data_IF_216731149639
#
_entry.id   IF_216731149639
#
_cell.length_a   1.000
_cell.length_b   1.000
_cell.length_c   1.000
_cell.angle_alpha   90.00
_cell.angle_beta   90.00
_cell.angle_gamma   90.00
#
_symmetry.space_group_name_H-M   'P 1'
#
loop_
_entity.id
_entity.type
_entity.pdbx_description
1 polymer ?
#
# COMPACT_ATOMS: atom_id res chain seq x y z
N UNK A 1 -10.01 -10.57 0.78
CA UNK A 1 -9.70 -10.36 -0.41
C UNK A 1 -9.29 -9.02 -0.65
N UNK A 2 -8.55 -8.76 -1.75
CA UNK A 2 -8.46 -7.15 -2.35
C UNK A 2 -8.38 -7.21 -3.79
N UNK A 3 -9.28 -6.14 -4.40
CA UNK A 3 -9.39 -5.92 -5.53
C UNK A 3 -8.01 -5.11 -6.71
N UNK A 4 -7.41 -5.20 -7.56
CA UNK A 4 -7.03 -3.92 -7.65
C UNK A 4 -7.75 -3.03 -8.58
N UNK A 5 -7.59 -1.74 -7.82
CA UNK A 5 -8.14 -0.79 -8.68
C UNK A 5 -7.65 -0.32 -9.90
N UNK A 6 -6.35 0.01 -9.57
CA UNK A 6 -5.80 0.89 -10.81
C UNK A 6 -4.30 0.66 -10.54
N UNK A 7 -3.56 1.28 -11.72
CA UNK A 7 -1.88 1.09 -11.67
C UNK A 7 -1.21 2.72 -11.53
N UNK A 8 -0.16 2.17 -11.05
CA UNK A 8 0.89 3.61 -11.64
C UNK A 8 2.10 3.56 -11.77
N UNK A 9 2.80 4.41 -12.60
CA UNK A 9 4.36 4.33 -12.63
C UNK A 9 5.36 5.18 -12.00
N UNK A 10 6.24 4.28 -11.31
CA UNK A 10 7.00 5.26 -10.48
C UNK A 10 8.37 5.03 -10.88
N UNK A 11 9.21 6.30 -10.20
CA UNK A 11 10.68 6.59 -10.65
C UNK A 11 11.49 6.10 -9.05
N UNK A 12 12.50 5.35 -9.15
CA UNK A 12 13.35 4.92 -8.13
C UNK A 12 14.40 6.34 -7.99
N UNK A 13 14.99 6.09 -6.53
CA UNK A 13 16.06 7.35 -6.52
C UNK A 13 17.05 6.91 -7.78
N UNK A 14 17.19 6.01 -8.58
CA UNK A 14 18.30 5.27 -9.17
C UNK A 14 17.99 5.84 -11.14
N UNK A 15 16.57 6.77 -11.31
CA UNK A 15 15.92 6.79 -12.07
C UNK A 15 14.95 5.32 -12.83
N UNK A 16 14.93 4.69 -12.87
CA UNK A 16 14.22 3.35 -13.26
C UNK A 16 12.43 3.45 -12.54
N UNK A 17 12.06 3.42 -13.87
CA UNK A 17 10.85 3.27 -14.10
C UNK A 17 10.43 1.63 -13.47
N UNK A 18 9.60 1.57 -12.31
CA UNK A 18 8.73 0.59 -12.18
C UNK A 18 7.34 0.81 -12.13
N UNK A 19 6.26 -0.51 -12.41
CA UNK A 19 4.96 -0.19 -12.02
C UNK A 19 4.53 -1.04 -10.48
N UNK A 20 3.66 0.01 -9.89
CA UNK A 20 2.98 -0.46 -8.75
C UNK A 20 1.26 -0.28 -8.86
N UNK A 21 0.75 -1.74 -8.70
CA UNK A 21 -0.75 -1.83 -8.67
C UNK A 21 -1.27 -1.25 -7.47
N UNK A 22 -2.39 -0.60 -7.68
CA UNK A 22 -3.56 -0.10 -6.78
C UNK A 22 -4.27 -1.27 -5.92
N UNK A 23 -4.28 -1.39 -4.89
CA UNK A 23 -4.80 -2.59 -4.49
C UNK A 23 -6.04 -2.34 -3.31
N UNK A 24 -7.46 -2.33 -3.38
CA UNK A 24 -7.98 -1.82 -2.15
C UNK A 24 -8.80 -3.33 -1.55
N UNK A 25 -8.80 -2.88 -0.49
CA UNK A 25 -9.41 -3.72 0.78
C UNK A 25 -11.11 -3.88 0.41
N UNK A 26 -12.23 -4.92 1.39
CA UNK A 26 -13.07 -4.53 1.68
C UNK A 26 -13.31 -3.14 2.30
N UNK A 27 -14.94 -3.01 1.48
CA UNK A 27 -15.40 -1.68 2.04
C UNK A 27 -15.84 -1.63 3.83
N UNK A 28 -15.16 -0.92 4.60
CA UNK A 28 -15.35 -0.58 5.96
C UNK A 28 -16.27 0.75 6.55
N UNK A 29 -17.51 0.52 7.24
CA UNK A 29 -18.00 2.00 7.74
C UNK A 29 -17.16 2.63 8.79
N UNK A 30 -16.68 3.95 8.25
CA UNK A 30 -16.09 4.99 9.46
C UNK A 30 -16.87 5.60 10.02
N UNK A 31 -16.52 6.27 11.11
CA UNK A 31 -18.11 7.52 11.51
C UNK A 31 -16.66 8.85 11.85
N UNK A 32 -17.11 9.91 10.94
CA UNK A 32 -16.78 11.13 11.37
C UNK A 32 -16.78 11.76 12.84
N UNK A 33 -15.61 12.02 13.22
CA UNK A 33 -15.57 12.39 14.67
C UNK A 33 -16.01 13.89 14.67
N UNK A 34 -15.32 14.91 13.90
CA UNK A 34 -16.70 15.80 13.71
C UNK A 34 -17.66 16.07 13.54
N UNK A 35 -18.51 15.29 12.25
CA UNK A 35 -19.75 15.96 11.99
C UNK A 35 -20.65 14.59 12.45
N UNK A 36 -20.31 13.64 13.03
CA UNK A 36 -20.83 12.08 13.38
C UNK A 36 -21.63 11.26 12.47
N UNK A 37 -21.41 11.68 10.86
CA UNK A 37 -21.38 10.82 10.30
C UNK A 37 -21.07 9.44 9.23
N UNK A 38 -21.67 8.69 9.68
CA UNK A 38 -21.33 7.23 8.71
C UNK A 38 -21.01 7.50 7.23
N UNK A 39 -19.51 7.20 6.82
CA UNK A 39 -19.19 7.02 5.38
C UNK A 39 -18.50 5.70 5.23
N UNK A 40 -18.99 4.80 4.15
CA UNK A 40 -18.36 3.92 3.44
C UNK A 40 -17.11 4.15 2.57
N UNK A 41 -16.04 3.71 3.77
CA UNK A 41 -14.33 3.84 2.94
C UNK A 41 -14.00 2.23 2.51
N UNK A 42 -12.62 2.27 2.15
CA UNK A 42 -12.13 1.14 1.66
C UNK A 42 -10.54 1.50 1.76
N UNK A 43 -9.77 0.30 2.78
CA UNK A 43 -8.38 0.75 2.63
C UNK A 43 -7.58 0.48 0.90
N UNK A 44 -6.46 1.41 0.86
CA UNK A 44 -5.85 1.10 -0.48
C UNK A 44 -4.22 1.27 -0.60
N UNK A 45 -3.94 -0.08 -1.03
CA UNK A 45 -2.66 -0.06 -0.54
C UNK A 45 -1.96 -0.30 -1.91
N UNK A 46 -0.32 0.59 -2.26
CA UNK A 46 0.30 0.23 -3.51
C UNK A 46 1.57 -0.61 -3.09
N UNK A 47 1.13 -1.83 -4.08
CA UNK A 47 2.00 -2.97 -4.05
C UNK A 47 2.89 -2.71 -5.59
N UNK A 48 4.35 -2.74 -5.59
CA UNK A 48 5.52 -2.79 -6.52
C UNK A 48 5.02 -4.26 -7.28
N UNK A 49 5.42 -4.12 -8.74
CA UNK A 49 5.19 -5.37 -9.15
C UNK A 49 6.06 -4.90 -10.78
N UNK A 50 6.68 -6.57 -10.86
CA UNK A 50 7.67 -6.56 -11.92
C UNK A 50 6.80 -6.82 -13.35
N UNK A 51 5.46 -6.34 -13.32
CA UNK A 51 4.47 -6.40 -14.59
C UNK A 51 5.32 -5.52 -15.67
N UNK A 52 5.07 -5.34 -17.12
CA UNK A 52 4.87 -4.21 -17.57
C UNK A 52 3.57 -3.48 -17.60
N UNK A 53 3.38 -2.26 -17.94
CA UNK A 53 2.11 -1.36 -18.21
C UNK A 53 0.75 -2.35 -18.57
N UNK A 54 1.01 -2.95 -19.48
CA UNK A 54 -0.19 -3.68 -20.50
C UNK A 54 -0.85 -4.89 -19.47
N UNK A 55 0.17 -5.72 -18.89
CA UNK A 55 0.22 -6.71 -17.83
C UNK A 55 -0.47 -6.08 -16.72
N UNK A 56 -0.27 -4.98 -16.17
CA UNK A 56 -0.69 -4.18 -15.05
C UNK A 56 -2.27 -3.93 -15.29
N UNK A 57 -2.54 -3.10 -16.70
CA UNK A 57 -4.07 -2.90 -16.56
C UNK A 57 -5.00 -4.30 -16.85
N UNK A 58 -4.26 -4.88 -17.50
CA UNK A 58 -5.26 -6.84 -17.83
C UNK A 58 -5.57 -7.12 -16.38
N UNK A 59 -4.56 -6.61 -15.51
CA UNK A 59 -4.94 -7.20 -13.66
C UNK A 59 -6.12 -6.47 -13.04
N UNK A 60 -6.38 -5.32 -13.38
CA UNK A 60 -7.19 -3.69 -12.80
C UNK A 60 -8.86 -4.45 -13.06
N UNK A 61 -9.59 -4.60 -11.65
CA UNK A 61 -10.28 -6.00 -11.65
C UNK A 61 -10.46 -6.89 -10.97
N UNK A 62 -9.06 -7.42 -11.18
CA UNK A 62 -8.86 -8.85 -10.52
C UNK A 62 -8.80 -9.24 -9.02
N UNK A 63 -8.94 -10.05 -8.62
CA UNK A 63 -9.06 -9.97 -6.71
C UNK A 63 -8.34 -11.14 -6.17
N UNK A 64 -7.29 -10.57 -5.53
CA UNK A 64 -6.35 -11.42 -4.68
C UNK A 64 -6.76 -11.86 -3.20
N UNK A 65 -6.87 -13.20 -2.79
CA UNK A 65 -6.71 -13.11 -1.22
C UNK A 65 -5.54 -12.65 -0.55
N UNK A 66 -5.76 -12.06 0.76
CA UNK A 66 -5.59 -11.18 1.95
C UNK A 66 -5.90 -9.94 2.09
N UNK A 67 -5.92 -9.07 3.03
CA UNK A 67 -6.53 -8.13 3.33
C UNK A 67 -5.41 -6.84 3.36
N UNK A 68 -5.92 -5.23 3.48
CA UNK A 68 -4.95 -4.13 3.64
C UNK A 68 -4.94 -4.24 5.03
N UNK A 69 -3.95 -3.63 5.64
CA UNK A 69 -3.31 -3.94 6.55
C UNK A 69 -2.54 -2.35 7.09
N UNK A 70 -3.25 -1.80 8.29
CA UNK A 70 -2.26 -0.83 8.46
C UNK A 70 -1.21 -1.28 8.84
N UNK A 71 0.28 -1.25 8.65
CA UNK A 71 1.51 -1.56 9.62
C UNK A 71 2.00 -0.21 10.23
N UNK A 72 2.44 -0.52 11.52
CA UNK A 72 2.78 0.21 12.15
C UNK A 72 4.65 0.49 11.72
N UNK A 73 5.48 1.10 10.94
CA UNK A 73 6.23 1.57 10.39
C UNK A 73 7.40 2.39 11.00
N UNK A 74 8.66 2.22 11.20
CA UNK A 74 9.57 3.63 11.51
C UNK A 74 9.37 3.85 10.82
N UNK A 75 9.17 5.48 11.80
CA UNK A 75 8.68 6.95 11.03
C UNK A 75 9.59 7.12 9.75
N UNK A 76 8.60 7.70 8.99
CA UNK A 76 9.26 7.81 7.81
C UNK A 76 9.00 8.94 7.39
N UNK A 77 9.62 10.36 6.70
CA UNK A 77 9.46 11.83 5.86
C UNK A 77 8.77 11.51 5.15
N UNK A 78 7.68 11.65 4.70
CA UNK A 78 6.72 11.81 3.48
C UNK A 78 6.76 13.46 3.21
N UNK A 79 7.38 13.33 2.18
CA UNK A 79 6.92 14.87 1.38
C UNK A 79 5.62 14.99 0.68
N UNK A 80 4.57 15.44 0.74
CA UNK A 80 3.58 15.99 0.35
C UNK A 80 4.37 16.48 -0.89
N UNK A 81 3.79 16.20 -1.75
CA UNK A 81 4.00 16.70 -2.85
C UNK A 81 3.19 17.84 -3.57
N UNK A 82 2.08 17.80 -2.88
CA UNK A 82 1.16 19.06 -3.33
C UNK A 82 1.77 20.34 -2.67
N UNK A 83 1.85 20.65 -1.64
CA UNK A 83 2.20 21.51 -0.25
C UNK A 83 3.99 21.63 -0.03
N UNK A 84 4.54 20.66 -0.25
CA UNK A 84 6.14 20.24 0.34
C UNK A 84 6.09 20.29 1.34
N UNK A 85 5.52 20.00 2.08
CA UNK A 85 5.07 19.43 3.65
C UNK A 85 5.90 18.27 3.90
N UNK A 86 6.99 18.26 4.66
CA UNK A 86 7.29 16.79 5.37
C UNK A 86 6.16 16.68 6.37
N UNK A 87 5.49 15.51 6.26
CA UNK A 87 5.31 14.85 7.27
C UNK A 87 5.66 13.28 7.76
N UNK A 88 5.56 13.55 9.09
CA UNK A 88 6.15 12.27 9.64
C UNK A 88 5.22 11.12 9.88
N UNK A 89 5.28 10.03 8.65
CA UNK A 89 4.31 8.92 8.64
C UNK A 89 4.70 7.50 9.18
N UNK A 90 4.14 7.82 10.65
CA UNK A 90 4.75 6.17 11.43
C UNK A 90 4.09 5.07 10.95
N UNK A 91 2.85 5.10 9.88
CA UNK A 91 2.05 3.76 9.48
C UNK A 91 2.17 3.77 7.77
N UNK A 92 2.44 2.63 7.04
CA UNK A 92 2.36 1.82 5.64
C UNK A 92 1.14 1.32 5.55
N UNK A 93 0.11 1.63 4.57
CA UNK A 93 -0.85 0.14 3.99
C UNK A 93 -0.21 -0.84 3.20
N UNK A 94 -0.58 -2.00 3.54
CA UNK A 94 0.34 -3.23 2.99
C UNK A 94 -0.53 -4.34 2.44
N UNK A 95 -0.72 -5.05 2.06
CA UNK A 95 -0.89 -6.20 1.38
C UNK A 95 -0.17 -7.36 2.07
N UNK A 96 -1.16 -7.94 2.83
CA UNK A 96 -1.48 -8.64 4.26
C UNK A 96 -1.59 -9.90 3.77
N UNK A 97 -1.09 -11.12 3.32
CA UNK A 97 -1.72 -12.58 3.02
C UNK A 97 -1.50 -13.35 4.11
N UNK A 98 -2.13 -14.33 4.45
CA UNK A 98 -2.12 -14.99 5.12
C UNK A 98 -0.80 -15.97 4.93
N UNK A 99 -0.18 -16.38 4.27
CA UNK A 99 1.20 -17.04 3.87
C UNK A 99 2.32 -15.85 3.72
N UNK A 100 2.27 -14.75 3.81
CA UNK A 100 2.76 -13.82 3.87
C UNK A 100 3.34 -13.21 5.15
N UNK A 101 1.92 -13.24 5.71
CA UNK A 101 2.28 -12.81 7.71
C UNK A 101 3.50 -14.36 8.27
N UNK A 102 3.36 -15.53 7.94
CA UNK A 102 4.21 -16.48 8.37
C UNK A 102 5.39 -16.26 7.97
N UNK A 103 5.83 -15.38 6.48
CA UNK A 103 6.72 -15.02 6.20
C UNK A 103 7.54 -14.13 7.18
N UNK A 104 6.85 -12.56 7.14
CA UNK A 104 7.45 -11.88 8.34
C UNK A 104 7.65 -12.19 9.78
N UNK A 105 7.30 -12.85 10.28
CA UNK A 105 6.97 -13.49 11.31
C UNK A 105 9.11 -14.83 11.58
N UNK A 106 9.43 -14.69 10.03
CA UNK A 106 10.49 -15.63 10.25
C UNK A 106 12.17 -14.85 9.62
N UNK A 107 11.68 -13.86 8.96
CA UNK A 107 12.45 -12.84 8.61
C UNK A 107 13.11 -11.79 9.90
N UNK A 108 14.10 -11.82 10.56
CA UNK A 108 15.32 -11.30 11.35
C UNK A 108 14.93 -10.09 10.77
N UNK A 109 14.57 -9.00 11.86
CA UNK A 109 15.35 -7.60 11.46
C UNK A 109 16.41 -7.46 10.73
N UNK A 110 16.46 -6.63 9.45
CA UNK A 110 17.51 -6.56 9.07
C UNK A 110 18.30 -5.36 9.97
N UNK A 111 19.11 -6.24 10.43
CA UNK A 111 20.36 -5.41 11.60
C UNK A 111 21.22 -4.85 10.69
N UNK A 112 21.62 -4.21 10.23
CA UNK A 112 22.30 -3.16 9.73
C UNK A 112 24.05 -3.59 10.05
N UNK A 113 24.03 -4.76 8.55
CA UNK A 113 25.70 -5.16 8.20
C UNK A 113 26.43 -3.83 8.39
N UNK A 114 27.52 -3.68 9.12
CA UNK A 114 28.37 -3.16 9.06
C UNK A 114 29.80 -3.67 9.32
#
# INVERSE_FOLDING_TARGET
MVKVIDFKTRTNDEGEEFNVLIVQGGAEPIRSQQTGKLYITAKTASVPSTFDADTCKSLIGTSFEGSVKRVECEPFDYVMQETGEVIELSHRYELVNEEMEILEEQTLPTEVVR
#
